data_IF_467483975248
#
_entry.id   IF_467483975248
#
_cell.length_a   1.000
_cell.length_b   1.000
_cell.length_c   1.000
_cell.angle_alpha   90.00
_cell.angle_beta   90.00
_cell.angle_gamma   90.00
#
_symmetry.space_group_name_H-M   'P 1'
#
loop_
_entity.id
_entity.type
_entity.pdbx_description
1 polymer ?
#
# COMPACT_ATOMS: atom_id res chain seq x y z
N UNK A 1 -62.43 -5.58 -13.92
CA UNK A 1 -61.36 -6.22 -13.30
C UNK A 1 -60.07 -6.38 -14.03
N UNK A 2 -60.17 -6.14 -14.94
CA UNK A 2 -58.86 -6.06 -16.76
C UNK A 2 -58.12 -4.86 -15.82
N UNK A 3 -59.12 -3.43 -15.48
CA UNK A 3 -58.32 -2.37 -15.28
C UNK A 3 -57.53 -2.13 -13.79
N UNK A 4 -57.92 -2.85 -12.98
CA UNK A 4 -56.80 -3.10 -12.04
C UNK A 4 -55.89 -3.61 -12.54
N UNK A 5 -55.79 -5.00 -12.92
CA UNK A 5 -54.78 -5.92 -12.84
C UNK A 5 -53.80 -4.94 -13.63
N UNK A 6 -53.96 -3.90 -15.20
CA UNK A 6 -53.27 -3.17 -16.02
C UNK A 6 -52.78 -1.76 -15.03
N UNK A 7 -53.37 -1.53 -13.85
CA UNK A 7 -53.21 -0.52 -13.32
C UNK A 7 -51.96 -1.07 -12.33
N UNK A 8 -51.67 -1.85 -11.80
CA UNK A 8 -50.95 -2.58 -10.72
C UNK A 8 -49.81 -2.90 -11.46
N UNK A 9 -49.86 -3.56 -12.87
CA UNK A 9 -48.59 -3.39 -13.66
C UNK A 9 -47.84 -2.22 -13.72
N UNK A 10 -48.50 -1.22 -14.36
CA UNK A 10 -48.13 -0.33 -14.64
C UNK A 10 -47.42 0.59 -13.81
N UNK A 11 -47.66 0.21 -12.16
CA UNK A 11 -47.23 1.15 -10.88
C UNK A 11 -46.05 0.06 -10.57
N UNK A 12 -46.02 -1.48 -10.61
CA UNK A 12 -44.75 -2.30 -11.02
C UNK A 12 -43.69 -1.89 -11.40
N UNK A 13 -43.98 -1.55 -12.64
CA UNK A 13 -42.83 -1.46 -14.08
C UNK A 13 -42.32 -0.07 -13.34
N UNK A 14 -43.18 1.29 -12.68
CA UNK A 14 -42.75 2.85 -12.57
C UNK A 14 -41.55 2.50 -11.50
N UNK A 15 -42.11 1.84 -10.49
CA UNK A 15 -41.20 1.12 -9.64
C UNK A 15 -40.07 0.42 -10.04
N UNK A 16 -39.95 -0.53 -10.34
CA UNK A 16 -38.95 -0.83 -10.93
C UNK A 16 -38.15 -0.28 -11.57
N UNK A 17 -38.15 0.71 -12.46
CA UNK A 17 -37.19 1.94 -13.15
C UNK A 17 -36.80 2.99 -11.80
N UNK A 18 -37.67 2.69 -10.98
CA UNK A 18 -37.18 3.95 -10.03
C UNK A 18 -35.82 3.10 -8.98
N UNK A 19 -36.35 2.01 -8.42
CA UNK A 19 -35.28 1.33 -8.21
C UNK A 19 -33.89 1.26 -8.75
N UNK A 20 -34.42 0.85 -9.82
CA UNK A 20 -32.96 0.57 -10.56
C UNK A 20 -32.44 2.07 -11.20
N UNK A 21 -32.90 3.16 -11.11
CA UNK A 21 -32.19 4.43 -11.03
C UNK A 21 -31.83 4.95 -10.00
N UNK A 22 -31.94 4.86 -8.93
CA UNK A 22 -31.27 4.39 -7.71
C UNK A 22 -30.25 3.97 -7.72
N UNK A 23 -29.88 2.84 -7.73
CA UNK A 23 -28.80 2.04 -7.71
C UNK A 23 -27.57 2.83 -8.61
N UNK A 24 -28.01 3.31 -9.63
CA UNK A 24 -26.78 3.66 -10.42
C UNK A 24 -26.26 4.97 -10.02
N UNK A 25 -26.78 5.59 -8.82
CA UNK A 25 -26.15 6.72 -8.28
C UNK A 25 -25.38 6.41 -7.13
N UNK A 26 -25.04 5.18 -6.86
CA UNK A 26 -24.05 4.95 -5.56
C UNK A 26 -22.36 4.52 -5.87
N UNK A 27 -22.57 5.09 -7.28
CA UNK A 27 -20.78 5.37 -7.34
C UNK A 27 -20.46 5.97 -6.32
N UNK A 28 -19.75 5.18 -4.94
CA UNK A 28 -18.92 5.61 -4.23
C UNK A 28 -17.97 6.37 -4.64
N UNK A 29 -17.65 7.83 -4.51
CA UNK A 29 -16.11 8.31 -5.15
C UNK A 29 -15.32 7.66 -3.90
N UNK A 30 -14.34 6.28 -4.32
CA UNK A 30 -13.33 6.01 -3.33
C UNK A 30 -12.57 7.35 -2.92
N UNK A 31 -12.87 8.08 -2.09
CA UNK A 31 -11.05 9.31 -1.99
C UNK A 31 -10.09 8.55 -1.72
N UNK A 32 -9.24 8.75 -2.72
CA UNK A 32 -7.75 8.10 -2.38
C UNK A 32 -7.25 8.74 -1.04
N UNK A 33 -6.48 8.34 -0.16
CA UNK A 33 -5.92 8.86 1.23
C UNK A 33 -4.35 9.15 0.89
N UNK A 34 -4.41 9.96 1.31
CA UNK A 34 -2.39 10.45 1.40
C UNK A 34 -1.73 9.75 3.45
N UNK A 35 -1.14 8.68 3.17
CA UNK A 35 -0.41 8.28 4.72
C UNK A 35 0.69 8.61 4.38
N UNK A 36 1.12 8.91 5.77
CA UNK A 36 2.73 9.08 6.13
C UNK A 36 3.50 8.14 6.44
N UNK A 37 5.01 8.18 5.84
CA UNK A 37 5.90 7.35 6.68
C UNK A 37 6.87 8.90 7.18
N UNK A 38 7.48 8.17 8.16
CA UNK A 38 8.63 9.28 8.60
C UNK A 38 10.48 8.25 8.67
N UNK A 39 11.14 8.91 7.96
CA UNK A 39 12.49 8.45 7.95
C UNK A 39 13.26 8.59 9.43
N UNK A 40 13.97 7.61 10.06
CA UNK A 40 13.94 8.09 11.21
C UNK A 40 15.68 7.53 11.53
N UNK A 41 16.52 8.39 12.56
CA UNK A 41 17.57 7.26 12.59
C UNK A 41 17.92 6.66 13.74
N UNK A 42 16.62 6.82 14.63
CA UNK A 42 15.99 6.65 15.58
C UNK A 42 14.55 6.39 16.22
N UNK A 43 14.24 5.08 16.99
CA UNK A 43 13.00 5.30 17.24
C UNK A 43 12.69 4.14 18.32
N UNK A 44 12.81 4.70 19.54
CA UNK A 44 12.64 3.68 21.10
C UNK A 44 13.62 2.57 20.59
N UNK A 45 15.21 2.99 20.57
CA UNK A 45 16.59 2.44 20.32
C UNK A 45 16.32 1.64 19.33
N UNK A 46 15.78 1.23 18.16
CA UNK A 46 15.79 0.82 16.85
C UNK A 46 16.02 1.53 16.42
N UNK A 47 17.22 1.59 15.60
CA UNK A 47 18.19 2.36 14.72
C UNK A 47 17.99 2.60 13.31
N UNK A 48 17.84 3.49 12.11
CA UNK A 48 17.85 3.16 10.91
C UNK A 48 16.32 2.85 10.67
N UNK A 49 14.85 3.63 10.89
CA UNK A 49 13.87 2.61 10.72
C UNK A 49 12.69 3.69 10.34
N UNK A 50 11.83 3.18 9.26
CA UNK A 50 10.50 3.82 9.14
C UNK A 50 9.45 3.41 9.80
N UNK A 51 9.14 4.68 10.31
CA UNK A 51 7.64 4.61 10.58
C UNK A 51 6.30 5.00 9.92
N UNK A 52 5.07 4.17 9.89
CA UNK A 52 5.11 3.15 9.99
C UNK A 52 6.39 2.03 9.51
N UNK A 53 6.62 0.66 9.81
CA UNK A 53 7.37 0.27 8.49
C UNK A 53 6.64 -0.62 7.79
N UNK A 54 5.68 -1.04 8.42
CA UNK A 54 4.28 -1.82 7.58
C UNK A 54 3.56 -0.90 7.55
N UNK A 55 2.73 -0.53 6.33
CA UNK A 55 1.58 0.14 6.08
C UNK A 55 0.74 -0.26 5.49
N UNK A 56 -0.39 -0.81 5.61
CA UNK A 56 -1.53 -1.56 4.93
C UNK A 56 -2.84 0.11 4.65
N UNK A 57 -2.52 -0.16 3.13
CA UNK A 57 -3.50 0.96 2.13
C UNK A 57 -4.58 0.50 1.38
N UNK A 58 -4.99 1.31 0.39
CA UNK A 58 -6.20 1.03 -0.38
C UNK A 58 -5.41 1.02 -2.27
N UNK A 59 -6.07 0.09 -2.27
CA UNK A 59 -5.65 0.70 -4.10
C UNK A 59 -5.74 2.21 -4.57
N UNK A 60 -5.37 2.90 -4.88
CA UNK A 60 -5.49 4.61 -5.52
C UNK A 60 -4.79 5.49 -4.44
N UNK A 61 -4.57 4.90 -3.00
CA UNK A 61 -3.90 5.82 -2.08
C UNK A 61 -2.52 6.40 -2.50
N UNK A 62 -2.01 7.13 -1.91
CA UNK A 62 -0.86 7.25 -1.67
C UNK A 62 0.02 7.34 -0.81
N UNK A 63 1.31 7.26 -0.64
CA UNK A 63 1.97 7.33 0.55
C UNK A 63 3.18 8.75 0.59
N UNK A 64 3.42 9.29 1.42
CA UNK A 64 4.21 10.63 1.79
C UNK A 64 5.42 9.92 2.65
N UNK A 65 6.37 10.23 1.62
CA UNK A 65 8.12 9.95 3.32
C UNK A 65 8.43 11.20 3.18
N UNK A 66 8.62 11.16 4.57
CA UNK A 66 8.96 12.49 5.27
C UNK A 66 10.34 12.46 5.40
N UNK A 67 11.79 13.21 5.48
CA UNK A 67 12.80 13.19 6.31
C UNK A 67 12.91 13.70 7.92
N UNK A 68 12.21 13.05 8.55
CA UNK A 68 12.11 13.54 9.77
C UNK A 68 13.58 14.12 10.33
N UNK A 69 14.67 12.85 9.58
CA UNK A 69 16.17 12.81 10.18
C UNK A 69 16.71 12.58 8.79
N UNK A 70 17.96 13.89 9.03
CA UNK A 70 18.40 13.97 7.66
C UNK A 70 19.19 12.43 7.13
N UNK A 71 19.84 12.38 6.00
CA UNK A 71 20.50 11.54 5.67
C UNK A 71 20.01 9.96 5.20
N UNK A 72 18.27 10.40 5.08
CA UNK A 72 17.76 9.01 4.44
C UNK A 72 17.15 9.71 3.26
N UNK A 73 16.35 8.36 2.43
CA UNK A 73 15.46 8.15 1.27
C UNK A 73 14.83 7.31 1.27
N UNK A 74 13.98 7.51 0.32
CA UNK A 74 13.49 5.95 0.00
C UNK A 74 13.14 5.36 -1.47
N UNK A 75 13.36 4.07 -1.48
CA UNK A 75 13.39 3.48 -2.83
C UNK A 75 13.18 2.38 -2.67
N UNK A 76 12.59 1.92 -4.28
CA UNK A 76 11.53 0.60 -4.36
C UNK A 76 12.62 -0.53 -3.92
N UNK A 77 12.40 -2.01 -3.56
CA UNK A 77 13.29 -3.13 -3.79
C UNK A 77 13.22 -3.95 -4.68
N UNK A 78 13.66 -3.92 -5.83
CA UNK A 78 13.86 -4.79 -7.13
C UNK A 78 13.48 -6.20 -6.28
N UNK A 79 11.87 -7.12 -7.49
CA UNK A 79 11.71 -8.05 -6.76
C UNK A 79 11.02 -8.35 -5.69
N UNK A 80 10.27 -6.95 -5.13
CA UNK A 80 9.69 -6.96 -3.79
C UNK A 80 8.47 -5.98 -4.37
N UNK A 81 8.37 -5.67 -5.49
CA UNK A 81 7.04 -4.94 -6.08
C UNK A 81 6.30 -6.50 -7.20
N UNK A 82 4.49 -5.42 -7.16
CA UNK A 82 3.48 -6.61 -7.89
C UNK A 82 4.12 -6.21 -9.33
N UNK A 83 3.47 -7.13 -10.24
CA UNK A 83 3.93 -6.65 -11.44
C UNK A 83 3.06 -5.91 -11.98
N UNK A 84 3.81 -5.06 -12.78
CA UNK A 84 3.38 -4.11 -14.02
C UNK A 84 3.64 -2.58 -12.62
N UNK A 85 3.61 -2.75 -11.35
CA UNK A 85 3.98 -1.75 -10.60
C UNK A 85 5.35 -0.82 -10.82
N UNK A 86 4.98 0.66 -11.00
CA UNK A 86 6.28 1.59 -10.94
C UNK A 86 7.00 1.73 -10.03
N UNK A 87 8.79 1.27 -10.20
CA UNK A 87 9.39 1.44 -9.15
C UNK A 87 9.80 2.81 -8.55
N UNK A 88 10.89 3.09 -7.75
CA UNK A 88 10.52 4.82 -7.57
C UNK A 88 12.17 4.83 -6.34
N UNK A 89 12.53 5.83 -6.92
CA UNK A 89 14.32 6.48 -6.66
C UNK A 89 14.25 8.02 -5.80
N UNK A 90 13.63 8.26 -4.78
CA UNK A 90 14.16 9.42 -3.99
C UNK A 90 15.23 9.85 -3.85
N UNK A 91 15.59 11.43 -3.82
CA UNK A 91 16.28 11.75 -3.18
C UNK A 91 16.96 11.83 -1.91
N UNK A 92 18.19 11.90 -1.54
CA UNK A 92 18.20 12.29 0.15
C UNK A 92 17.91 13.40 0.34
N UNK A 93 17.17 13.31 1.53
CA UNK A 93 16.43 14.45 2.64
C UNK A 93 14.98 15.20 1.30
N UNK A 94 15.10 14.44 0.47
CA UNK A 94 13.80 14.79 -0.16
C UNK A 94 12.69 14.22 0.60
N UNK A 95 11.23 14.60 0.30
CA UNK A 95 10.19 14.24 0.48
C UNK A 95 10.01 13.66 -0.45
N UNK A 96 9.11 13.04 -0.47
CA UNK A 96 8.33 11.39 -1.98
C UNK A 96 6.97 11.47 -1.92
N UNK A 97 6.58 11.29 -2.62
CA UNK A 97 4.79 10.63 -2.81
C UNK A 97 4.56 10.09 -4.13
N UNK A 98 4.16 9.10 -3.88
CA UNK A 98 3.86 7.84 -4.67
C UNK A 98 2.69 7.22 -4.59
N UNK A 99 1.79 7.40 -5.63
CA UNK A 99 0.71 6.80 -5.86
C UNK A 99 0.78 5.04 -5.99
N UNK A 100 -0.36 4.32 -5.31
CA UNK A 100 -0.19 2.74 -5.55
C UNK A 100 -1.48 2.27 -6.26
N UNK A 101 -1.51 2.06 -7.14
CA UNK A 101 -2.61 1.56 -8.34
C UNK A 101 -2.66 -0.15 -8.07
N UNK A 102 -1.85 -0.44 -7.62
CA UNK A 102 -1.92 -2.11 -8.57
C UNK A 102 -1.95 -2.70 -6.87
N UNK A 103 -2.50 -4.24 -6.79
CA UNK A 103 -2.48 -4.71 -5.25
C UNK A 103 -1.45 -5.80 -5.15
N UNK A 104 -1.10 -5.63 -3.88
CA UNK A 104 0.61 -6.74 -3.58
C UNK A 104 1.22 -5.86 -2.42
N UNK A 105 2.51 -6.61 -2.35
CA UNK A 105 3.42 -5.79 -1.38
C UNK A 105 4.50 -5.37 -2.18
N UNK A 106 4.76 -3.97 -1.86
CA UNK A 106 5.69 -3.55 -2.04
C UNK A 106 7.13 -2.79 -0.94
N UNK A 107 8.16 -3.58 -1.62
CA UNK A 107 9.42 -3.79 -0.13
C UNK A 107 10.08 -2.28 -0.88
N UNK A 108 10.63 -1.03 0.07
CA UNK A 108 11.32 -0.36 -0.21
C UNK A 108 12.37 -0.43 0.83
N UNK A 109 13.49 0.65 0.61
CA UNK A 109 14.68 0.85 1.53
C UNK A 109 15.23 2.38 1.59
N UNK A 110 15.64 2.60 2.90
CA UNK A 110 17.15 3.84 2.10
C UNK A 110 18.42 3.47 2.01
N UNK A 111 18.33 4.01 0.37
CA UNK A 111 20.23 3.19 -0.14
C UNK A 111 20.76 3.48 0.36
N UNK A 112 21.21 4.42 1.29
CA UNK A 112 22.29 4.78 2.38
C UNK A 112 22.53 3.57 3.36
N UNK A 113 21.60 3.49 4.00
CA UNK A 113 21.21 2.40 5.44
C UNK A 113 20.53 0.83 5.30
N UNK A 114 20.28 0.16 3.76
CA UNK A 114 19.92 -0.83 3.26
C UNK A 114 20.51 -2.06 3.97
N UNK A 115 22.27 -1.84 4.12
CA UNK A 115 23.11 -2.73 4.80
C UNK A 115 22.83 -2.46 6.45
N UNK A 116 21.87 -1.65 6.69
CA UNK A 116 21.73 -1.70 8.46
C UNK A 116 20.30 -2.16 8.77
N UNK A 117 19.56 -2.67 7.49
CA UNK A 117 18.23 -3.09 7.93
C UNK A 117 17.30 -2.27 7.60
N UNK A 118 17.30 -0.42 7.20
CA UNK A 118 16.56 0.18 7.23
C UNK A 118 16.00 0.28 5.48
N UNK A 119 14.71 -0.63 5.83
CA UNK A 119 13.45 -1.05 4.96
C UNK A 119 12.07 -1.76 5.79
N UNK A 120 11.13 -1.10 4.77
CA UNK A 120 9.78 -1.30 5.20
C UNK A 120 9.31 -1.51 3.96
N UNK A 121 7.87 -2.20 4.10
CA UNK A 121 6.24 -2.70 3.46
C UNK A 121 5.46 -1.50 3.56
N UNK A 122 5.20 -1.45 2.20
CA UNK A 122 3.50 -1.44 2.15
C UNK A 122 2.64 -2.42 1.35
N UNK A 123 1.53 -2.36 1.88
CA UNK A 123 0.89 -3.44 1.50
C UNK A 123 -0.45 -2.96 1.11
N UNK A 124 -0.72 -2.96 -0.08
CA UNK A 124 -2.24 -2.60 -1.45
C UNK A 124 -3.00 -3.56 -1.22
N UNK A 125 -4.29 -3.19 -0.63
CA UNK A 125 -5.18 -4.37 -0.77
C UNK A 125 -4.92 -5.94 -0.78
N UNK A 126 -4.73 -7.09 -1.67
CA UNK A 126 -4.55 -8.38 -1.40
C UNK A 126 -3.09 -8.44 -1.74
N UNK A 127 -2.41 -8.60 -0.33
CA UNK A 127 -1.30 -9.18 -0.11
C UNK A 127 -0.54 -10.90 -0.80
N UNK A 128 -1.53 -11.43 -1.30
CA UNK A 128 -1.11 -12.55 -1.48
C UNK A 128 -0.49 -12.68 -3.02
N UNK A 129 -1.00 -11.59 -3.79
CA UNK A 129 -0.55 -11.45 -5.22
C UNK A 129 0.42 -11.81 -5.44
N UNK A 130 1.87 -11.52 -4.65
CA UNK A 130 3.11 -11.40 -4.74
C UNK A 130 4.14 -11.93 -3.39
N UNK A 131 3.29 -12.75 -2.14
CA UNK A 131 3.90 -13.12 -0.69
C UNK A 131 4.86 -13.62 -0.95
N UNK A 132 4.76 -14.60 -1.50
CA UNK A 132 6.21 -15.68 -1.91
C UNK A 132 7.62 -14.88 -2.73
N UNK A 133 7.39 -14.72 -3.59
CA UNK A 133 8.20 -13.74 -4.01
C UNK A 133 8.91 -12.72 -3.35
N UNK A 134 7.88 -11.89 -2.68
CA UNK A 134 8.35 -10.80 -1.69
C UNK A 134 9.19 -11.66 -0.01
N UNK A 135 8.69 -12.69 0.09
CA UNK A 135 9.42 -13.17 1.23
C UNK A 135 11.27 -14.04 0.46
N UNK A 136 11.11 -14.62 -0.55
CA UNK A 136 12.05 -14.95 -0.88
C UNK A 136 13.82 -14.05 -1.48
N UNK A 137 12.86 -12.83 -1.96
CA UNK A 137 13.88 -11.32 -2.15
C UNK A 137 14.23 -11.17 -0.49
N UNK A 138 13.18 -11.12 0.22
CA UNK A 138 13.55 -10.21 1.64
C UNK A 138 14.69 -11.09 2.30
N UNK A 139 14.44 -12.71 2.12
CA UNK A 139 15.64 -13.41 3.13
C UNK A 139 16.84 -13.60 2.44
N UNK A 140 17.18 -13.63 1.34
CA UNK A 140 17.71 -13.09 0.34
C UNK A 140 18.41 -11.58 0.67
N UNK A 141 17.84 -10.93 0.64
CA UNK A 141 18.66 -9.55 1.17
C UNK A 141 18.89 -9.26 2.70
N UNK A 142 18.41 -9.93 3.34
CA UNK A 142 18.34 -9.61 5.18
C UNK A 142 19.69 -10.33 5.79
N UNK A 143 20.11 -11.03 4.86
CA UNK A 143 21.21 -12.44 5.19
C UNK A 143 22.41 -11.63 4.78
N UNK A 144 22.19 -10.33 4.04
CA UNK A 144 23.44 -9.87 3.90
C UNK A 144 23.74 -8.26 4.43
N UNK A 145 22.47 -8.20 5.47
CA UNK A 145 22.44 -7.16 6.49
C UNK A 145 23.46 -7.21 7.42
N UNK A 146 24.05 -6.02 8.01
CA UNK A 146 25.36 -5.90 8.60
C UNK A 146 24.55 -5.60 10.09
N UNK A 147 23.09 -5.35 10.18
CA UNK A 147 22.65 -5.28 11.32
C UNK A 147 21.28 -5.35 11.23
N UNK A 148 20.37 -5.92 12.36
CA UNK A 148 18.41 -5.99 12.05
C UNK A 148 18.43 -7.30 11.30
N UNK A 149 19.11 -8.56 11.66
CA UNK A 149 19.22 -9.43 10.38
C UNK A 149 17.87 -10.08 9.84
N UNK A 150 16.79 -9.74 10.71
CA UNK A 150 15.87 -10.55 10.98
C UNK A 150 14.61 -9.23 10.98
N UNK A 151 14.63 -8.34 10.21
CA UNK A 151 14.35 -7.12 10.21
C UNK A 151 12.76 -7.29 9.54
N UNK A 152 13.59 -7.46 7.86
CA UNK A 152 12.41 -7.62 6.86
C UNK A 152 11.40 -9.28 7.51
N UNK A 153 11.84 -10.41 7.69
CA UNK A 153 10.84 -10.98 8.10
C UNK A 153 9.94 -10.66 9.36
N UNK A 154 10.70 -10.01 10.54
CA UNK A 154 9.51 -9.59 11.33
C UNK A 154 8.63 -8.73 10.93
N UNK A 155 8.99 -7.95 9.72
CA UNK A 155 7.87 -7.02 9.45
C UNK A 155 7.05 -7.82 8.32
N UNK A 156 7.00 -8.70 7.77
CA UNK A 156 6.43 -9.72 6.99
C UNK A 156 5.63 -10.67 7.98
N UNK A 157 5.70 -11.12 9.08
CA UNK A 157 4.77 -11.69 9.76
C UNK A 157 3.62 -10.33 10.44
N UNK A 158 3.94 -8.61 9.91
CA UNK A 158 2.59 -8.14 10.74
C UNK A 158 1.61 -8.35 9.02
N UNK A 159 2.53 -8.43 8.24
CA UNK A 159 1.33 -8.53 6.66
C UNK A 159 -0.19 -9.57 6.95
N UNK A 160 -0.74 -9.06 6.54
CA UNK A 160 -1.90 -9.90 7.03
C UNK A 160 -2.94 -9.75 5.68
#
# INVERSE_FOLDING_TARGET
DTIYVLLMEYNMNKIKYLVFSICIFISGNVLSAEHVVKMLSNLKGQSMVFEPPVLTINPGDSVKWVATNPGHNTASIDGMLPQGANPWNGGINEELVVKFDKEGIYGYKCTPHYILGMAGFIVVGNANSNLDAVKKVANDAQSKFAMNKTRLSDYLEQVK
#
